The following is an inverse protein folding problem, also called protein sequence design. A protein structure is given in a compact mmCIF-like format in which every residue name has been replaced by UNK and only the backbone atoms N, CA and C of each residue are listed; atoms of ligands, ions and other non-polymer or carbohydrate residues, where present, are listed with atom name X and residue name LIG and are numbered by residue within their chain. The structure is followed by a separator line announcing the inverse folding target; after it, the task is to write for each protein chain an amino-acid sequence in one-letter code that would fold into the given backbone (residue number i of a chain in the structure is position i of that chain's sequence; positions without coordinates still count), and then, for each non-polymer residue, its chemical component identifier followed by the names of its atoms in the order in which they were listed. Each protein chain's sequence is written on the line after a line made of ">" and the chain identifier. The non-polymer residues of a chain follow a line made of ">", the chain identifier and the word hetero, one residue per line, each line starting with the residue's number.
data_IF_714720705298
#
_entry.id   IF_714720705298
#
_cell.length_a   1.000
_cell.length_b   1.000
_cell.length_c   1.000
_cell.angle_alpha   90.00
_cell.angle_beta   90.00
_cell.angle_gamma   90.00
#
_symmetry.space_group_name_H-M   'P 1'
#
loop_
_entity.id
_entity.type
_entity.pdbx_description
1 polymer ?
#
# COMPACT_ATOMS: atom_id res chain seq x y z
N UNK A 1 -5.43 -0.79 9.28
CA UNK A 1 -5.79 -1.94 9.50
C UNK A 1 -4.87 -2.43 9.20
N UNK A 2 -4.26 -3.49 10.66
CA UNK A 2 -3.40 -4.34 10.43
C UNK A 2 -3.36 -5.62 9.88
N UNK A 3 -2.20 -6.36 9.29
CA UNK A 3 -2.60 -7.90 8.84
C UNK A 3 -2.77 -8.96 10.10
N UNK A 4 -3.22 -9.89 9.58
CA UNK A 4 -3.03 -10.91 10.96
C UNK A 4 -1.73 -11.22 10.70
N UNK A 5 -1.81 -11.39 12.50
CA UNK A 5 -0.03 -11.82 12.90
C UNK A 5 -0.26 -13.21 13.09
N UNK A 6 1.12 -13.94 12.13
CA UNK A 6 1.52 -15.06 12.70
C UNK A 6 1.24 -16.26 11.27
N UNK A 7 0.69 -15.14 10.20
CA UNK A 7 0.01 -15.68 9.33
C UNK A 7 1.11 -15.22 8.13
N UNK A 8 0.50 -16.23 7.08
CA UNK A 8 1.75 -15.88 5.63
C UNK A 8 1.48 -14.43 5.32
N UNK A 9 2.07 -13.18 4.65
CA UNK A 9 1.68 -12.25 4.51
C UNK A 9 2.47 -11.70 3.24
N UNK A 10 3.79 -12.02 3.00
CA UNK A 10 4.41 -11.90 2.06
C UNK A 10 3.99 -12.11 0.62
N UNK A 11 3.75 -11.38 -0.70
CA UNK A 11 3.39 -11.90 -1.59
C UNK A 11 4.32 -13.31 -2.83
N UNK A 12 5.73 -12.92 -2.13
CA UNK A 12 6.60 -14.50 -2.21
C UNK A 12 6.12 -15.60 -1.73
N UNK A 13 5.40 -15.61 -0.60
CA UNK A 13 5.85 -16.84 0.27
C UNK A 13 3.71 -17.50 -0.30
N UNK A 14 3.23 -17.18 -1.51
CA UNK A 14 1.94 -17.35 -2.27
C UNK A 14 2.49 -17.80 -3.51
N UNK A 15 4.04 -17.41 -4.08
CA UNK A 15 3.90 -17.62 -5.41
C UNK A 15 4.39 -18.71 -5.59
N UNK A 16 5.49 -19.12 -3.79
CA UNK A 16 5.90 -20.90 -3.64
C UNK A 16 5.63 -21.62 -2.75
N UNK A 17 4.81 -20.84 -1.95
CA UNK A 17 3.95 -21.37 -1.01
C UNK A 17 2.58 -22.26 -1.68
N UNK A 18 1.99 -23.65 -1.63
CA UNK A 18 0.58 -24.07 -2.29
C UNK A 18 -1.09 -22.69 -1.42
N UNK A 19 -1.74 -23.60 -1.91
CA UNK A 19 -3.10 -22.62 -2.13
C UNK A 19 -3.50 -22.26 -1.13
N UNK A 20 -3.60 -20.58 -0.93
CA UNK A 20 -4.24 -20.35 0.44
C UNK A 20 -5.26 -20.91 1.11
N UNK A 21 -5.04 -21.05 2.37
CA UNK A 21 -5.92 -21.47 3.13
C UNK A 21 -6.46 -20.94 4.42
N UNK A 22 -8.00 -21.00 4.28
CA UNK A 22 -8.47 -19.51 5.39
C UNK A 22 -8.29 -18.43 5.27
N UNK A 23 -9.77 -17.66 5.50
CA UNK A 23 -9.91 -16.14 5.43
C UNK A 23 -8.71 -15.62 5.97
N UNK A 24 -7.78 -15.78 7.20
CA UNK A 24 -6.69 -15.20 7.54
C UNK A 24 -5.90 -14.89 6.65
N UNK A 25 -5.54 -15.94 5.69
CA UNK A 25 -4.35 -16.03 4.52
C UNK A 25 -5.16 -15.19 3.35
N UNK A 26 -6.16 -15.26 3.17
CA UNK A 26 -6.80 -14.90 1.74
C UNK A 26 -6.97 -13.06 2.21
N UNK A 27 -7.39 -13.22 3.51
CA UNK A 27 -7.22 -11.28 3.67
C UNK A 27 -5.95 -10.68 3.80
N UNK A 28 -4.88 -11.37 4.41
CA UNK A 28 -3.24 -11.02 4.01
C UNK A 28 -2.83 -11.07 2.50
N UNK A 29 -2.98 -11.99 1.42
CA UNK A 29 -2.63 -11.92 0.35
C UNK A 29 -3.77 -10.77 -0.70
N UNK A 30 -4.78 -10.17 -0.17
CA UNK A 30 -5.50 -9.32 -0.91
C UNK A 30 -4.83 -8.45 -0.24
N UNK A 31 -4.44 -8.17 1.31
CA UNK A 31 -3.86 -6.65 1.77
C UNK A 31 -2.36 -6.76 1.30
N UNK A 32 -1.48 -7.59 1.20
CA UNK A 32 -0.66 -7.70 0.02
C UNK A 32 -0.49 -6.41 -1.07
N UNK A 33 -1.76 -7.41 -1.77
CA UNK A 33 -1.80 -7.12 -3.28
C UNK A 33 -1.99 -5.60 -3.17
N UNK A 34 -3.42 -4.85 -2.64
CA UNK A 34 -3.38 -3.66 -2.58
C UNK A 34 -2.28 -2.77 -2.08
N UNK A 35 -1.46 -3.29 -1.08
CA UNK A 35 -0.43 -2.80 -0.53
C UNK A 35 0.86 -1.99 -1.77
N UNK A 36 0.99 -3.16 -2.68
CA UNK A 36 2.09 -3.55 -3.65
C UNK A 36 1.19 -2.61 -4.76
N UNK A 37 0.16 -2.89 -5.13
CA UNK A 37 -0.46 -1.72 -5.91
C UNK A 37 -0.55 0.01 -5.25
N UNK A 38 -0.61 -0.23 -4.24
CA UNK A 38 -0.67 1.29 -3.76
C UNK A 38 0.96 2.02 -3.75
N UNK A 39 2.18 0.67 -3.20
CA UNK A 39 3.16 1.25 -3.59
C UNK A 39 4.07 1.39 -4.67
N UNK A 40 3.78 0.95 -5.83
CA UNK A 40 4.06 0.85 -6.81
C UNK A 40 3.56 2.15 -7.62
N UNK A 41 1.93 2.73 -7.28
CA UNK A 41 1.58 4.43 -7.81
C UNK A 41 2.62 5.06 -7.62
N UNK A 42 2.86 5.16 -6.26
CA UNK A 42 3.42 6.14 -5.75
C UNK A 42 4.65 5.90 -6.03
N UNK A 43 5.68 4.87 -6.52
CA UNK A 43 7.11 4.70 -6.89
C UNK A 43 7.01 5.51 -8.85
N UNK A 44 5.82 5.27 -9.29
CA UNK A 44 5.42 6.06 -10.70
C UNK A 44 5.59 7.39 -10.26
N UNK A 45 5.01 7.70 -9.36
CA UNK A 45 5.11 9.50 -8.91
C UNK A 45 6.05 9.93 -8.87
N UNK A 46 7.16 9.27 -8.14
CA UNK A 46 8.14 9.52 -7.82
C UNK A 46 9.26 9.50 -8.72
N UNK A 47 9.44 8.10 -9.42
CA UNK A 47 10.17 8.17 -11.09
C UNK A 47 9.79 9.58 -11.39
N UNK A 48 8.59 9.89 -11.93
CA UNK A 48 8.34 11.19 -12.95
C UNK A 48 8.60 12.24 -11.87
N UNK A 49 8.51 12.81 -10.73
CA UNK A 49 8.81 14.04 -9.83
C UNK A 49 9.74 13.53 -9.11
N UNK A 50 11.33 13.72 -9.29
CA UNK A 50 12.14 13.29 -8.57
C UNK A 50 12.35 14.48 -7.27
N UNK A 51 11.77 15.59 -7.34
CA UNK A 51 11.55 15.96 -6.29
C UNK A 51 10.77 15.77 -4.96
N UNK A 52 10.11 14.93 -5.16
CA UNK A 52 9.30 13.95 -4.05
C UNK A 52 10.48 12.80 -3.61
N UNK A 53 11.71 12.74 -4.21
CA UNK A 53 12.33 11.42 -3.70
C UNK A 53 13.40 12.14 -2.45
N UNK A 54 13.38 13.63 -2.21
CA UNK A 54 14.34 14.34 -1.80
C UNK A 54 13.79 15.79 -1.55
N UNK A 55 13.01 15.29 -0.37
CA UNK A 55 11.68 17.27 -0.09
C UNK A 55 12.55 18.16 -0.01
N UNK A 56 12.50 19.22 -1.11
CA UNK A 56 13.16 20.48 -0.85
C UNK A 56 13.11 21.15 0.48
N UNK A 57 14.29 22.07 0.52
CA UNK A 57 14.04 22.88 1.83
C UNK A 57 13.77 23.63 1.98
N UNK A 58 12.44 23.58 2.02
CA UNK A 58 11.39 24.72 2.12
C UNK A 58 10.21 24.62 3.00
N UNK A 59 9.60 25.62 3.44
CA UNK A 59 8.39 25.40 4.46
C UNK A 59 7.34 24.04 4.42
N UNK A 60 6.50 23.68 5.56
CA UNK A 60 5.81 22.60 4.93
C UNK A 60 4.94 23.08 4.58
N UNK A 61 4.10 23.93 4.63
CA UNK A 61 3.49 24.85 3.15
C UNK A 61 3.61 24.11 1.73
N UNK A 62 5.05 24.74 1.40
CA UNK A 62 4.97 24.96 0.31
C UNK A 62 5.55 22.77 -0.28
N UNK A 63 5.76 22.62 0.91
CA UNK A 63 6.23 20.79 0.66
C UNK A 63 4.74 20.49 0.22
N UNK A 64 3.63 20.63 0.93
CA UNK A 64 2.36 20.18 1.18
C UNK A 64 1.98 20.70 -0.85
N UNK A 65 2.17 21.94 -0.79
CA UNK A 65 1.74 22.06 -2.03
C UNK A 65 2.55 21.36 -3.66
N UNK A 66 4.08 21.10 -3.26
CA UNK A 66 4.64 20.57 -4.31
C UNK A 66 4.10 19.49 -4.25
N UNK A 67 3.75 18.21 -3.48
CA UNK A 67 3.41 17.63 -3.11
C UNK A 67 1.66 17.10 -4.24
N UNK A 68 1.03 18.12 -3.72
CA UNK A 68 -0.46 18.24 -4.59
C UNK A 68 -0.16 18.82 -5.74
N UNK A 69 0.57 19.45 -6.86
CA UNK A 69 0.70 19.59 -7.60
C UNK A 69 1.54 18.69 -8.42
N UNK A 70 2.47 17.79 -7.68
CA UNK A 70 2.62 16.52 -8.80
C UNK A 70 1.68 15.80 -8.75
N UNK A 71 0.79 15.44 -7.47
CA UNK A 71 -0.15 14.46 -7.94
C UNK A 71 -1.54 14.86 -9.13
N UNK A 72 -1.76 16.04 -8.57
CA UNK A 72 -2.39 16.81 -9.88
C UNK A 72 -2.66 16.92 -11.44
N UNK A 73 -0.80 16.90 -11.72
CA UNK A 73 -0.48 16.39 -12.45
C UNK A 73 0.05 15.31 -13.39
N UNK A 74 0.39 14.33 -12.66
CA UNK A 74 0.47 12.99 -13.29
C UNK A 74 -1.32 13.05 -13.35
N UNK A 75 -2.25 12.85 -12.40
CA UNK A 75 -3.43 12.41 -12.55
C UNK A 75 -4.43 12.91 -14.32
N UNK A 76 -3.66 13.94 -13.73
CA UNK A 76 -3.83 15.04 -15.47
C UNK A 76 -3.23 14.10 -16.63
N UNK A 77 -2.09 13.90 -16.35
CA UNK A 77 -1.02 13.47 -17.40
C UNK A 77 -1.63 11.84 -18.05
N UNK A 78 -2.45 11.27 -17.29
CA UNK A 78 -2.55 9.92 -17.01
C UNK A 78 -4.00 9.98 -17.51
N UNK A 79 -5.23 10.70 -17.39
CA UNK A 79 -5.90 10.93 -17.82
C UNK A 79 -6.02 11.45 -19.57
N UNK A 80 -5.04 12.05 -20.19
CA UNK A 80 -4.57 12.41 -21.40
C UNK A 80 -4.32 11.01 -22.17
N UNK A 81 -4.00 10.12 -21.67
CA UNK A 81 -3.05 8.69 -22.16
C UNK A 81 -2.20 9.03 -22.94
N UNK A 82 -0.96 9.64 -22.59
CA UNK A 82 0.32 10.19 -23.25
C UNK A 82 0.94 8.31 -23.12
N UNK A 83 1.08 7.71 -24.40
CA UNK A 83 1.88 6.34 -23.82
C UNK A 83 3.19 6.77 -23.36
N UNK A 84 3.34 6.81 -22.07
CA UNK A 84 4.06 7.05 -21.24
C UNK A 84 4.66 5.65 -21.21
N UNK A 85 6.04 5.35 -21.55
CA UNK A 85 6.47 3.95 -21.53
C UNK A 85 6.72 3.75 -19.79
N UNK A 86 6.44 4.95 -19.05
CA UNK A 86 7.32 4.61 -17.26
C UNK A 86 5.55 4.18 -16.80
N UNK A 87 4.64 4.62 -17.48
CA UNK A 87 3.25 3.91 -16.41
C UNK A 87 3.45 2.34 -16.89
N UNK A 88 3.59 1.73 -18.74
CA UNK A 88 3.87 0.32 -18.67
C UNK A 88 4.88 0.03 -18.34
N UNK A 89 6.44 0.03 -17.67
CA UNK A 89 7.14 -0.11 -17.00
C UNK A 89 6.50 -0.64 -15.42
N UNK A 90 6.32 0.57 -14.87
CA UNK A 90 5.39 0.14 -13.44
C UNK A 90 4.00 -0.32 -13.52
N UNK A 91 3.61 -0.86 -14.51
CA UNK A 91 2.30 -1.93 -15.16
C UNK A 91 2.85 -3.20 -15.14
N UNK A 92 3.70 -3.70 -15.89
CA UNK A 92 4.34 -4.39 -16.27
C UNK A 92 4.93 -5.12 -15.27
N UNK A 93 5.95 -4.85 -14.77
CA UNK A 93 6.94 -5.51 -13.98
C UNK A 93 6.69 -6.26 -12.76
N UNK A 94 6.44 -7.11 -12.97
CA UNK A 94 6.78 -8.55 -12.31
C UNK A 94 7.38 -8.23 -10.43
N UNK A 95 6.68 -8.68 -9.99
CA UNK A 95 6.51 -8.42 -8.02
C UNK A 95 8.49 -8.38 -7.88
N UNK A 96 9.25 -7.28 -7.88
CA UNK A 96 10.57 -7.43 -7.47
C UNK A 96 10.23 -7.37 -5.59
N UNK A 97 11.30 -8.23 -5.62
CA UNK A 97 10.93 -8.58 -3.99
C UNK A 97 11.11 -7.40 -2.67
N UNK A 98 10.66 -7.32 -1.64
CA UNK A 98 10.63 -7.46 -0.28
C UNK A 98 11.62 -6.35 -0.04
N UNK A 99 11.76 -5.21 0.18
CA UNK A 99 12.48 -4.16 0.99
C UNK A 99 11.92 -4.41 2.29
N UNK A 100 12.72 -4.85 3.08
CA UNK A 100 12.89 -5.12 4.44
C UNK A 100 12.95 -4.02 4.94
N UNK A 101 11.54 -3.56 5.02
CA UNK A 101 11.53 -1.97 6.44
C UNK A 101 10.52 -2.58 7.16
N UNK A 102 11.62 -2.64 8.20
CA UNK A 102 11.26 -3.02 9.76
C UNK A 102 10.02 -2.43 10.34
N UNK A 103 8.83 -2.46 10.04
CA UNK A 103 7.75 -1.15 10.32
C UNK A 103 7.55 -1.23 11.71
N UNK A 104 8.36 -1.10 13.01
CA UNK A 104 7.89 -0.98 14.00
C UNK A 104 7.57 0.64 14.12
N UNK A 105 6.66 0.83 13.85
CA UNK A 105 6.05 2.63 13.53
C UNK A 105 5.27 2.14 14.82
N UNK A 106 5.93 2.80 16.53
CA UNK A 106 5.30 3.12 17.27
C UNK A 106 5.10 4.43 17.46
N UNK A 107 3.93 4.81 16.48
CA UNK A 107 2.92 6.35 16.60
C UNK A 107 2.42 6.34 18.33
N UNK A 108 3.06 7.00 18.83
CA UNK A 108 2.61 7.37 20.65
C UNK A 108 1.29 8.48 19.68
N UNK A 109 0.27 7.61 19.77
CA UNK A 109 -0.99 7.99 19.69
C UNK A 109 -1.85 7.86 21.43
N UNK A 110 -2.14 8.70 21.70
CA UNK A 110 -3.03 9.09 23.26
C UNK A 110 -3.87 7.50 23.42
N UNK A 111 -3.37 7.25 24.74
CA UNK A 111 -3.25 5.80 25.24
C UNK A 111 -5.01 5.17 25.40
N UNK A 112 -6.05 6.70 25.05
CA UNK A 112 -7.30 6.33 25.10
C UNK A 112 -8.13 6.11 23.88
N UNK A 113 -7.47 6.62 22.91
CA UNK A 113 -7.92 6.82 21.80
C UNK A 113 -7.58 5.62 21.01
N UNK A 114 -6.40 5.25 20.92
CA UNK A 114 -5.79 4.11 20.65
C UNK A 114 -6.44 2.67 20.85
N UNK A 115 -6.98 2.68 21.79
CA UNK A 115 -7.68 1.31 22.21
C UNK A 115 -9.12 0.91 21.49
N UNK A 116 -9.96 2.16 21.42
CA UNK A 116 -11.09 1.83 21.39
C UNK A 116 -10.96 2.02 19.40
N UNK A 117 -10.19 2.44 19.17
CA UNK A 117 -9.49 2.17 17.70
C UNK A 117 -9.28 1.01 16.79
N UNK A 118 -8.26 0.79 18.18
CA UNK A 118 -7.82 -1.06 18.09
C UNK A 118 -9.15 -2.14 17.72
N UNK A 119 -9.80 -2.27 18.98
CA UNK A 119 -11.20 -2.76 18.77
C UNK A 119 -11.71 -2.85 17.63
N UNK A 120 -12.46 -1.38 17.24
CA UNK A 120 -13.06 -1.33 15.91
C UNK A 120 -12.26 -1.86 14.85
N UNK A 121 -10.91 -1.50 14.66
CA UNK A 121 -10.37 -1.69 13.03
C UNK A 121 -10.01 -3.34 13.47
N UNK A 122 -10.12 -3.85 14.23
CA UNK A 122 -10.14 -5.39 14.65
C UNK A 122 -11.30 -6.10 13.55
N UNK A 123 -12.59 -5.86 14.90
CA UNK A 123 -13.65 -6.12 13.74
C UNK A 123 -13.84 -5.89 12.56
N UNK A 124 -13.42 -4.46 12.11
CA UNK A 124 -13.68 -4.71 10.28
C UNK A 124 -12.69 -5.22 9.47
N UNK A 125 -11.05 -5.36 10.26
CA UNK A 125 -11.06 -6.52 9.74
C UNK A 125 -11.13 -8.01 9.39
N UNK A 126 -11.97 -8.24 10.35
CA UNK A 126 -12.28 -9.47 10.36
C UNK A 126 -14.13 -9.65 9.78
N UNK A 127 -14.77 -8.80 9.79
CA UNK A 127 -15.59 -8.32 8.85
C UNK A 127 -15.14 -8.49 6.89
N UNK A 128 -14.22 -7.94 6.84
CA UNK A 128 -13.66 -7.58 5.35
C UNK A 128 -13.24 -9.10 5.49
N UNK A 129 -12.36 -10.23 6.14
CA UNK A 129 -11.92 -10.88 5.83
C UNK A 129 -13.05 -12.34 5.60
N UNK A 130 -14.06 -12.36 6.48
CA UNK A 130 -15.28 -13.39 6.50
C UNK A 130 -15.90 -13.07 5.17
N UNK A 131 -15.89 -11.76 4.67
CA UNK A 131 -16.25 -11.59 2.98
C UNK A 131 -15.55 -12.09 2.13
N UNK A 132 -14.02 -11.62 2.06
CA UNK A 132 -13.33 -11.93 0.99
C UNK A 132 -13.54 -13.49 1.14
N UNK A 133 -13.49 -14.58 2.28
CA UNK A 133 -13.61 -15.78 2.54
C UNK A 133 -14.71 -16.36 1.73
N UNK A 134 -15.74 -15.65 1.97
CA UNK A 134 -17.03 -16.19 1.01
C UNK A 134 -16.77 -15.91 -0.85
N UNK A 135 -16.27 -14.40 -1.28
CA UNK A 135 -15.78 -14.64 -2.56
C UNK A 135 -14.86 -15.78 -3.11
N UNK A 136 -13.90 -16.44 -2.27
CA UNK A 136 -12.94 -17.06 -2.98
C UNK A 136 -13.31 -18.23 -2.71
N UNK A 137 -14.04 -18.75 -2.03
CA UNK A 137 -14.19 -20.34 -1.32
C UNK A 137 -15.75 -21.02 -2.23
#
# INVERSE_FOLDING_TARGET
>A
MAPYRNVRYWLSDFHSGGKVVGKEEIFNLCHARLRNAIERAFGVVKAHFPILKRMAPCSFTTQTKIVMACFSIHNFLRQISIADGLFSEYDNEVEWESDNANQNQNSTTSSFFAAFDQEFMQQFRDQIANELFQVFN
#
